data_IF_610274349454
#
_entry.id   IF_610274349454
#
_cell.length_a   1.000
_cell.length_b   1.000
_cell.length_c   1.000
_cell.angle_alpha   90.00
_cell.angle_beta   90.00
_cell.angle_gamma   90.00
#
_symmetry.space_group_name_H-M   'P 1'
#
loop_
_entity.id
_entity.type
_entity.pdbx_description
1 polymer ?
#
# COMPACT_ATOMS: atom_id res chain seq x y z
N UNK A 1 -8.15 -9.45 -11.47
CA UNK A 1 -9.02 -10.44 -10.84
C UNK A 1 -10.09 -10.74 -11.07
N UNK A 2 -11.07 -11.87 -10.23
CA UNK A 2 -12.24 -11.72 -10.20
C UNK A 2 -13.28 -10.44 -10.11
N UNK A 3 -14.04 -10.06 -10.72
CA UNK A 3 -14.77 -8.87 -10.10
C UNK A 3 -15.51 -8.84 -9.09
N UNK A 4 -15.37 -8.43 -8.11
CA UNK A 4 -15.99 -8.70 -6.65
C UNK A 4 -14.96 -9.67 -5.72
N UNK A 5 -13.86 -10.36 -6.01
CA UNK A 5 -12.84 -10.70 -5.29
C UNK A 5 -12.63 -10.25 -3.84
N UNK A 6 -13.14 -10.44 -2.85
CA UNK A 6 -12.39 -10.09 -1.92
C UNK A 6 -11.10 -9.59 -1.10
N UNK A 7 -10.31 -9.97 -2.12
CA UNK A 7 -8.96 -10.14 -2.01
C UNK A 7 -8.29 -9.24 -3.13
N UNK A 8 -9.28 -8.33 -3.96
CA UNK A 8 -8.40 -7.46 -5.07
C UNK A 8 -7.80 -8.56 -6.21
N UNK A 9 -7.19 -7.77 -7.35
CA UNK A 9 -6.39 -8.05 -8.27
C UNK A 9 -5.27 -8.54 -8.15
N UNK A 10 -4.51 -9.15 -8.34
CA UNK A 10 -3.20 -9.34 -8.48
C UNK A 10 -2.25 -9.03 -9.42
N UNK A 11 -1.58 -8.08 -9.49
CA UNK A 11 -0.65 -7.09 -10.47
C UNK A 11 0.95 -7.20 -10.28
N UNK A 12 1.00 -6.73 -11.36
CA UNK A 12 3.23 -6.76 -11.21
C UNK A 12 3.30 -5.41 -11.16
N UNK A 13 4.91 -5.41 -11.39
CA UNK A 13 5.58 -4.16 -11.42
C UNK A 13 5.60 -3.57 -12.96
N UNK A 14 5.54 -4.22 -13.61
CA UNK A 14 5.28 -3.26 -15.19
C UNK A 14 3.44 -2.83 -15.42
N UNK A 15 2.53 -3.72 -14.17
CA UNK A 15 1.66 -3.12 -14.37
C UNK A 15 1.27 -1.57 -13.84
N UNK A 16 1.89 -1.83 -12.66
CA UNK A 16 2.18 0.09 -11.90
C UNK A 16 2.90 0.82 -12.61
N UNK A 17 3.81 0.31 -13.27
CA UNK A 17 4.64 1.22 -14.60
C UNK A 17 4.16 1.81 -15.48
N UNK A 18 3.07 1.02 -16.03
CA UNK A 18 1.61 1.34 -17.15
C UNK A 18 0.83 2.30 -16.29
N UNK A 19 0.27 2.08 -15.82
CA UNK A 19 -0.83 2.51 -14.82
C UNK A 19 -0.11 3.86 -14.42
N UNK A 20 1.06 3.80 -14.05
CA UNK A 20 1.15 5.34 -14.00
C UNK A 20 1.28 6.01 -13.01
N UNK A 21 0.89 5.23 -11.59
CA UNK A 21 0.18 6.36 -10.39
C UNK A 21 0.44 7.53 -9.90
N UNK A 22 -0.29 8.57 -9.54
CA UNK A 22 0.16 9.63 -8.72
C UNK A 22 0.67 9.21 -7.00
N UNK A 23 0.10 8.30 -6.91
CA UNK A 23 0.36 7.93 -5.36
C UNK A 23 -0.05 6.57 -5.08
N UNK A 24 1.37 5.63 -4.32
CA UNK A 24 0.84 4.48 -4.08
C UNK A 24 0.75 4.11 -2.61
N UNK A 25 -0.34 3.68 -1.70
CA UNK A 25 -1.00 3.67 -0.90
C UNK A 25 -0.54 2.08 -0.73
N UNK A 26 0.04 1.42 0.56
CA UNK A 26 0.51 0.13 0.35
C UNK A 26 0.99 -0.37 1.81
N UNK A 27 -0.14 -1.56 2.22
CA UNK A 27 0.09 -2.53 3.22
C UNK A 27 0.81 -3.77 3.24
N UNK A 28 1.41 -4.15 3.96
CA UNK A 28 2.34 -5.82 3.87
C UNK A 28 1.37 -6.66 5.02
N UNK A 29 0.60 -7.19 4.17
CA UNK A 29 -0.33 -8.48 4.92
C UNK A 29 1.10 -9.17 5.90
N UNK A 30 2.13 -9.76 5.32
CA UNK A 30 3.19 -10.12 5.86
C UNK A 30 3.64 -10.06 7.42
N UNK A 31 4.07 -8.53 7.48
CA UNK A 31 4.10 -8.08 8.39
C UNK A 31 3.18 -8.43 9.54
N UNK A 32 1.87 -7.73 8.79
CA UNK A 32 0.56 -8.17 9.86
C UNK A 32 0.50 -9.54 10.73
N UNK A 33 0.76 -10.75 9.78
CA UNK A 33 0.93 -12.35 10.68
C UNK A 33 2.37 -12.52 11.09
N UNK A 34 3.27 -12.10 10.52
CA UNK A 34 4.68 -12.23 11.06
C UNK A 34 5.54 -13.13 10.16
N UNK A 35 5.11 -12.81 8.59
CA UNK A 35 6.26 -13.15 7.83
C UNK A 35 7.22 -11.90 7.17
N UNK A 36 8.19 -12.77 6.52
CA UNK A 36 9.66 -12.22 6.29
C UNK A 36 10.10 -11.49 5.27
N UNK A 37 9.17 -11.28 4.37
CA UNK A 37 8.95 -10.28 3.10
C UNK A 37 8.00 -9.18 3.19
N UNK A 38 8.55 -7.81 2.71
CA UNK A 38 7.76 -6.88 2.92
C UNK A 38 7.28 -6.10 1.81
N UNK A 39 6.04 -4.95 2.00
CA UNK A 39 5.88 -4.22 0.62
C UNK A 39 6.79 -3.63 0.41
N UNK A 40 8.11 -3.16 1.12
CA UNK A 40 8.73 -1.85 1.03
C UNK A 40 9.94 -2.55 0.10
N UNK A 41 10.26 -3.75 0.04
CA UNK A 41 11.01 -4.48 -0.63
C UNK A 41 10.50 -4.70 -1.63
N UNK A 42 9.14 -5.44 -1.92
CA UNK A 42 8.36 -5.21 -2.96
C UNK A 42 8.21 -4.32 -3.87
N UNK A 43 8.14 -3.24 -3.22
CA UNK A 43 8.38 -1.97 -4.42
C UNK A 43 9.76 -1.03 -4.15
N UNK A 44 10.86 -1.50 -4.04
CA UNK A 44 12.01 -0.97 -4.08
C UNK A 44 12.27 -1.83 -5.21
N UNK A 45 12.07 -1.05 -6.59
CA UNK A 45 12.51 -1.93 -8.00
C UNK A 45 13.06 -0.87 -8.81
N UNK A 46 13.67 -1.20 -10.17
CA UNK A 46 13.64 -0.17 -11.06
C UNK A 46 12.16 0.08 -11.94
N UNK A 47 11.43 -0.59 -11.38
CA UNK A 47 10.16 -0.43 -12.93
C UNK A 47 9.32 0.33 -12.23
N UNK A 48 8.98 0.29 -10.42
CA UNK A 48 8.28 0.93 -9.57
C UNK A 48 9.24 2.69 -9.68
N UNK A 49 10.41 2.68 -9.35
CA UNK A 49 11.40 3.89 -9.25
C UNK A 49 11.11 4.94 -10.33
N UNK A 50 10.04 4.55 -11.70
CA UNK A 50 9.90 5.25 -12.96
C UNK A 50 8.33 5.97 -12.82
N UNK A 51 7.77 5.40 -11.94
CA UNK A 51 6.67 5.73 -11.27
C UNK A 51 6.15 7.21 -10.66
N UNK A 52 5.31 8.28 -11.08
CA UNK A 52 4.77 9.67 -10.87
C UNK A 52 5.36 9.33 -8.97
N UNK A 53 4.42 8.28 -8.30
CA UNK A 53 4.68 7.69 -6.99
C UNK A 53 5.75 7.72 -6.49
N UNK A 54 6.90 7.31 -7.01
CA UNK A 54 8.17 6.56 -6.86
C UNK A 54 9.00 8.66 -6.50
N UNK A 55 8.78 8.84 -8.14
CA UNK A 55 9.75 10.21 -7.99
C UNK A 55 9.49 11.60 -6.85
N UNK A 56 8.00 11.52 -6.85
CA UNK A 56 7.42 12.44 -6.01
C UNK A 56 7.50 12.16 -4.42
N UNK A 57 8.11 11.25 -4.01
CA UNK A 57 7.88 10.09 -2.85
C UNK A 57 6.89 9.95 -2.15
N UNK A 58 5.52 9.62 -3.29
CA UNK A 58 4.06 9.68 -2.73
C UNK A 58 3.90 7.85 -2.38
N UNK A 59 5.03 7.40 -2.25
CA UNK A 59 4.68 5.83 -1.45
C UNK A 59 4.86 5.61 -0.31
N UNK A 60 3.31 5.67 -0.09
CA UNK A 60 2.98 5.49 1.69
C UNK A 60 2.59 4.06 1.94
N UNK A 61 2.97 3.59 2.75
CA UNK A 61 2.80 2.47 3.80
C UNK A 61 2.03 2.67 4.96
N UNK A 62 1.14 1.82 5.20
CA UNK A 62 0.09 1.65 6.47
C UNK A 62 0.42 0.81 7.46
N UNK A 63 0.16 1.02 8.70
CA UNK A 63 0.04 -0.04 9.49
C UNK A 63 -1.09 -1.41 9.28
N UNK A 64 -0.10 -2.09 8.71
CA UNK A 64 -0.82 -3.54 8.42
C UNK A 64 -1.63 -4.42 9.41
N UNK A 65 -1.53 -4.03 10.97
CA UNK A 65 -1.92 -5.06 12.24
C UNK A 65 -2.93 -4.04 12.20
N UNK A 66 -3.58 -2.90 11.67
CA UNK A 66 -4.65 -1.79 11.70
C UNK A 66 -5.66 -2.85 10.62
N UNK A 67 -4.66 -2.66 9.59
CA UNK A 67 -5.54 -2.68 7.81
C UNK A 67 -6.01 -4.15 8.10
N UNK A 68 -5.41 -4.82 8.30
CA UNK A 68 -5.22 -6.03 8.23
C UNK A 68 -6.33 -7.28 8.78
N UNK A 69 -5.89 -7.02 10.65
CA UNK A 69 -6.35 -8.00 11.86
C UNK A 69 -7.36 -7.17 12.74
N UNK A 70 -7.58 -5.74 12.67
CA UNK A 70 -8.40 -4.87 13.79
C UNK A 70 -9.62 -4.41 12.77
N UNK A 71 -9.07 -4.38 11.30
CA UNK A 71 -10.00 -4.01 10.46
C UNK A 71 -11.49 -2.79 10.75
N UNK A 72 -12.68 -3.62 11.72
CA UNK A 72 -13.28 -2.96 12.37
C UNK A 72 -13.50 -1.64 13.46
N UNK A 73 -12.00 -2.12 14.40
CA UNK A 73 -11.66 -1.29 15.30
C UNK A 73 -11.92 0.81 14.99
N UNK A 74 -12.47 1.03 16.08
CA UNK A 74 -12.72 2.48 15.62
C UNK A 74 -11.27 3.28 15.97
N UNK A 75 -10.54 3.09 16.45
CA UNK A 75 -9.10 3.95 17.04
C UNK A 75 -8.38 3.25 16.09
N UNK A 76 -8.45 1.84 15.27
CA UNK A 76 -7.90 1.77 13.97
C UNK A 76 -8.09 2.07 13.08
N UNK A 77 -9.61 2.41 12.74
CA UNK A 77 -9.80 3.44 11.38
C UNK A 77 -9.90 4.61 12.08
N UNK A 78 -8.96 5.48 13.26
CA UNK A 78 -8.97 6.91 13.31
C UNK A 78 -7.31 6.81 12.43
N UNK A 79 -6.71 5.95 13.17
CA UNK A 79 -5.20 5.90 13.30
C UNK A 79 -5.18 5.67 11.46
N UNK A 80 -4.96 4.70 10.93
CA UNK A 80 -5.15 4.63 9.34
C UNK A 80 -5.51 6.09 8.64
N UNK A 81 -6.82 6.87 8.88
CA UNK A 81 -7.16 7.82 8.16
C UNK A 81 -6.06 9.18 8.52
N UNK A 82 -5.70 9.15 9.68
CA UNK A 82 -4.83 10.15 10.10
C UNK A 82 -3.59 10.07 9.34
N UNK A 83 -3.06 9.10 9.40
CA UNK A 83 -1.72 8.45 8.47
C UNK A 83 -1.79 9.07 7.17
N UNK A 84 -3.10 8.63 6.63
CA UNK A 84 -3.35 9.37 5.47
C UNK A 84 -3.65 10.79 5.03
N UNK A 85 -4.03 11.06 6.32
CA UNK A 85 -4.46 12.74 6.28
C UNK A 85 -3.35 13.48 6.50
N UNK A 86 -2.04 12.81 7.23
CA UNK A 86 -0.95 13.39 7.33
C UNK A 86 0.16 13.83 6.22
N UNK A 87 -0.32 12.67 5.31
CA UNK A 87 0.75 12.28 4.15
C UNK A 87 -0.14 13.22 2.79
N UNK A 88 -1.33 13.07 2.69
CA UNK A 88 -1.79 13.37 1.54
C UNK A 88 -2.47 14.46 1.65
N UNK A 89 -2.81 15.35 2.14
CA UNK A 89 -3.12 17.15 2.87
C UNK A 89 -1.84 18.03 3.31
N UNK A 90 -1.17 17.31 3.81
CA UNK A 90 0.07 18.15 4.31
C UNK A 90 0.84 18.74 3.41
#
# INVERSE_FOLDING_TARGET
GVEGSPHGDTVTNEFLLTANPDWIIAFDRGAAVGDGSTAAETLDNELVARTTAAQEGHIVYLPASELYIVINGLTAMQNVLTEIADVVVG
#
